data_IF_060265841955
#
_entry.id   IF_060265841955
#
_cell.length_a   1.000
_cell.length_b   1.000
_cell.length_c   1.000
_cell.angle_alpha   90.00
_cell.angle_beta   90.00
_cell.angle_gamma   90.00
#
_symmetry.space_group_name_H-M   'P 1'
#
loop_
_entity.id
_entity.type
_entity.pdbx_description
1 polymer ?
#
# COMPACT_ATOMS: atom_id res chain seq x y z
N UNK A 1 0.37 -7.55 -20.15
CA UNK A 1 -0.69 -6.66 -21.24
C UNK A 1 -1.18 -5.59 -19.98
N UNK A 2 0.03 -5.05 -19.30
CA UNK A 2 -0.52 -3.88 -18.67
C UNK A 2 -1.37 -2.52 -19.69
N UNK A 3 -3.11 -2.49 -19.63
CA UNK A 3 -3.69 -1.92 -20.49
C UNK A 3 -3.39 -0.82 -19.83
N UNK A 4 -3.60 0.41 -20.77
CA UNK A 4 -3.47 1.45 -20.43
C UNK A 4 -4.58 2.58 -19.76
N UNK A 5 -5.70 1.55 -19.39
CA UNK A 5 -7.22 2.33 -18.74
C UNK A 5 -6.81 2.12 -17.27
N UNK A 6 -5.52 1.76 -16.73
CA UNK A 6 -5.35 1.91 -15.34
C UNK A 6 -4.62 3.22 -15.31
N UNK A 7 -3.99 3.77 -15.58
CA UNK A 7 -2.96 4.84 -15.82
C UNK A 7 -3.66 6.19 -15.09
N UNK A 8 -4.37 6.26 -14.64
CA UNK A 8 -5.27 7.49 -13.93
C UNK A 8 -7.02 7.35 -13.41
N UNK A 9 -6.98 6.58 -12.80
CA UNK A 9 -8.12 6.17 -11.78
C UNK A 9 -8.06 7.05 -10.50
N UNK A 10 -9.03 8.07 -10.47
CA UNK A 10 -8.97 8.66 -9.40
C UNK A 10 -10.10 7.67 -8.20
N UNK A 11 -9.43 7.91 -7.35
CA UNK A 11 -10.01 6.18 -5.95
C UNK A 11 -10.60 7.05 -5.07
N UNK A 12 -11.64 6.75 -4.46
CA UNK A 12 -11.39 7.44 -3.11
C UNK A 12 -11.05 6.97 -1.90
N UNK A 13 -10.95 7.68 -0.81
CA UNK A 13 -10.13 7.52 -0.04
C UNK A 13 -11.19 6.94 1.26
N UNK A 14 -11.06 5.56 1.96
CA UNK A 14 -11.77 4.86 2.63
C UNK A 14 -11.60 5.58 4.43
N UNK A 15 -10.10 5.93 4.77
CA UNK A 15 -9.80 5.47 6.10
C UNK A 15 -8.31 6.54 5.86
N UNK A 16 -8.08 7.66 6.67
CA UNK A 16 -6.28 7.96 6.88
C UNK A 16 -6.26 7.61 7.99
N UNK A 17 -5.27 7.26 8.63
CA UNK A 17 -4.69 7.47 10.34
C UNK A 17 -3.25 8.19 10.32
N UNK A 18 -3.41 8.90 10.99
CA UNK A 18 -1.80 9.60 11.61
C UNK A 18 -1.03 8.63 12.72
N UNK A 19 -0.15 8.22 12.24
CA UNK A 19 0.55 7.16 12.94
C UNK A 19 1.67 7.83 13.78
N UNK A 20 2.43 7.14 14.68
CA UNK A 20 3.70 7.65 15.14
C UNK A 20 4.70 7.61 14.29
N UNK A 21 6.02 8.16 14.86
CA UNK A 21 7.29 8.35 13.50
C UNK A 21 7.05 9.19 12.37
N UNK A 22 5.92 9.67 12.25
CA UNK A 22 5.70 10.46 10.87
C UNK A 22 4.97 9.51 10.14
N UNK A 23 4.35 8.81 9.94
CA UNK A 23 3.57 8.20 9.08
C UNK A 23 2.69 8.32 9.22
N UNK A 24 1.84 8.08 7.92
CA UNK A 24 0.32 8.40 7.73
C UNK A 24 0.18 7.41 7.28
N UNK A 25 -1.20 6.54 7.22
CA UNK A 25 -1.81 5.51 6.45
C UNK A 25 -3.01 5.73 5.87
N UNK A 26 -2.87 5.33 4.85
CA UNK A 26 -4.14 5.72 3.92
C UNK A 26 -4.69 4.29 3.23
N UNK A 27 -6.08 4.11 3.56
CA UNK A 27 -6.75 3.03 2.75
C UNK A 27 -7.60 3.44 1.68
N UNK A 28 -7.60 3.25 0.92
CA UNK A 28 -8.19 3.45 -0.11
C UNK A 28 -8.85 2.70 -1.15
N UNK A 29 -10.16 2.39 -1.98
CA UNK A 29 -10.71 2.01 -2.83
C UNK A 29 -9.50 0.72 -3.59
N UNK A 30 -9.76 -0.40 -3.76
CA UNK A 30 -9.44 -1.16 -4.74
C UNK A 30 -10.08 -1.19 -6.12
N UNK A 31 -9.32 -0.63 -7.34
CA UNK A 31 -10.16 -1.13 -8.33
C UNK A 31 -10.64 -2.44 -8.81
N UNK A 32 -11.42 -2.74 -9.30
CA UNK A 32 -11.86 -4.21 -9.49
C UNK A 32 -10.83 -5.04 -10.58
N UNK A 33 -10.13 -4.53 -11.49
CA UNK A 33 -9.19 -4.83 -12.38
C UNK A 33 -7.87 -4.97 -11.56
N UNK A 34 -7.58 -4.32 -10.82
CA UNK A 34 -6.30 -4.53 -10.44
C UNK A 34 -5.53 -5.81 -9.52
N UNK A 35 -5.23 -6.44 -10.24
CA UNK A 35 -3.99 -7.70 -9.47
C UNK A 35 -3.01 -7.38 -9.33
N UNK A 36 -2.66 -7.62 -7.88
CA UNK A 36 -1.66 -7.08 -7.57
C UNK A 36 -0.62 -8.74 -6.94
N UNK A 37 0.46 -8.69 -6.22
CA UNK A 37 1.37 -9.57 -5.40
C UNK A 37 1.85 -9.00 -4.09
N UNK A 38 1.97 -9.93 -3.44
CA UNK A 38 2.29 -9.05 -1.70
C UNK A 38 3.92 -8.70 -2.21
N UNK A 39 3.85 -7.54 -1.33
CA UNK A 39 5.08 -6.44 -1.19
C UNK A 39 5.29 -5.41 -2.73
N UNK A 40 4.57 -5.86 -3.95
CA UNK A 40 4.40 -5.15 -4.75
C UNK A 40 4.41 -3.24 -4.09
N UNK A 41 4.83 -1.97 -4.79
CA UNK A 41 4.78 -1.01 -4.87
C UNK A 41 4.06 -0.75 -6.16
N UNK A 42 3.44 0.94 -5.80
CA UNK A 42 2.49 1.43 -6.75
C UNK A 42 2.90 2.91 -6.66
N UNK A 43 3.07 3.89 -7.64
CA UNK A 43 3.15 5.43 -7.83
C UNK A 43 1.81 5.69 -7.07
N UNK A 44 1.46 6.56 -6.25
CA UNK A 44 0.67 7.39 -5.75
C UNK A 44 0.68 8.92 -5.91
N UNK A 45 -0.44 9.50 -6.65
CA UNK A 45 -0.65 10.88 -6.32
C UNK A 45 -1.65 11.69 -5.68
N UNK A 46 -1.81 12.66 -5.02
CA UNK A 46 -3.59 13.02 -4.53
C UNK A 46 -3.89 14.22 -5.36
N UNK A 47 -4.73 14.55 -4.95
CA UNK A 47 -5.33 15.54 -6.26
C UNK A 47 -5.92 16.83 -5.38
N UNK A 48 -5.67 16.48 -4.17
CA UNK A 48 -5.67 17.82 -3.12
C UNK A 48 -4.85 18.67 -3.37
N UNK A 49 -3.23 18.56 -3.85
CA UNK A 49 -2.29 19.88 -4.25
C UNK A 49 -1.42 19.55 -5.68
N UNK A 50 -1.24 18.17 -5.83
CA UNK A 50 -0.49 18.24 -7.15
C UNK A 50 -0.72 16.48 -7.60
N UNK A 51 -1.98 16.77 -8.65
CA UNK A 51 -2.06 15.40 -9.27
C UNK A 51 -1.52 15.00 -10.36
N UNK A 52 -0.61 15.29 -10.73
CA UNK A 52 0.54 14.82 -11.70
C UNK A 52 1.65 14.55 -10.92
N UNK A 53 1.88 14.71 -9.80
CA UNK A 53 3.33 14.45 -9.38
C UNK A 53 2.87 13.20 -8.65
N UNK A 54 3.60 12.47 -8.84
CA UNK A 54 3.57 10.14 -8.51
C UNK A 54 4.84 10.09 -7.37
N UNK A 55 4.40 9.53 -6.50
CA UNK A 55 5.90 9.05 -6.04
C UNK A 55 5.68 7.55 -5.64
N UNK A 56 6.28 6.84 -5.17
CA UNK A 56 6.69 5.14 -5.29
C UNK A 56 6.19 4.84 -3.84
N UNK A 57 5.51 3.95 -3.70
CA UNK A 57 5.15 3.31 -2.15
C UNK A 57 4.52 1.78 -2.27
N UNK A 58 5.11 1.29 -1.36
CA UNK A 58 4.78 -0.56 -1.34
C UNK A 58 3.41 -0.42 -0.99
N UNK A 59 2.73 -1.61 -1.03
CA UNK A 59 1.29 -1.54 -0.72
C UNK A 59 1.48 -2.74 0.55
N UNK A 60 1.17 -1.73 1.56
CA UNK A 60 0.76 -2.82 2.55
C UNK A 60 -0.21 -3.96 2.78
N UNK A 61 -1.08 -3.71 2.21
CA UNK A 61 -2.50 -4.66 1.97
C UNK A 61 -1.77 -5.80 1.55
N UNK A 62 -2.75 -6.67 1.70
CA UNK A 62 -2.64 -8.17 0.81
C UNK A 62 -3.56 -8.21 -0.20
N UNK A 63 -2.68 -9.08 -1.08
CA UNK A 63 -3.50 -9.49 -2.52
C UNK A 63 -5.27 -9.93 -2.43
N UNK A 64 -5.32 -9.98 -1.15
CA UNK A 64 -6.76 -10.93 -1.17
C UNK A 64 -7.65 -9.86 -0.38
N UNK A 65 -7.26 -8.91 -0.16
CA UNK A 65 -7.88 -7.71 0.52
C UNK A 65 -8.82 -6.64 -0.48
N UNK A 66 -10.13 -6.16 -0.18
CA UNK A 66 -10.81 -5.58 -0.72
C UNK A 66 -10.38 -3.99 -0.91
N UNK A 67 -9.59 -3.59 0.06
CA UNK A 67 -9.06 -2.45 -0.47
C UNK A 67 -7.25 -2.76 -0.85
N UNK A 68 -6.91 -1.30 -0.86
CA UNK A 68 -5.54 -0.96 -1.18
C UNK A 68 -5.48 -0.19 0.43
N UNK A 69 -4.15 -0.30 0.76
CA UNK A 69 -3.09 0.83 1.81
C UNK A 69 -1.71 0.60 1.51
N UNK A 70 -1.46 2.26 1.69
CA UNK A 70 0.29 2.13 1.81
C UNK A 70 0.50 2.68 3.43
N UNK A 71 1.77 2.66 4.01
CA UNK A 71 1.88 3.99 4.91
C UNK A 71 3.19 4.01 4.90
N UNK A 72 2.81 5.61 4.52
CA UNK A 72 3.93 6.36 4.20
C UNK A 72 4.90 7.33 4.96
N UNK A 73 6.03 7.41 5.38
CA UNK A 73 6.97 8.03 6.16
C UNK A 73 7.00 9.11 5.78
N UNK A 74 7.14 10.42 6.67
CA UNK A 74 7.02 11.87 5.99
C UNK A 74 8.49 12.54 6.02
N UNK A 75 8.98 12.53 4.56
CA UNK A 75 10.76 12.57 4.46
C UNK A 75 10.45 13.60 3.70
N UNK A 76 9.98 13.92 2.60
CA UNK A 76 10.32 14.92 1.70
C UNK A 76 8.73 16.13 1.67
N UNK A 77 8.98 17.44 0.88
CA UNK A 77 7.92 18.27 1.04
C UNK A 77 6.43 17.78 0.89
N UNK A 78 6.63 16.24 -0.31
CA UNK A 78 5.34 15.66 -0.64
C UNK A 78 4.91 15.58 0.25
N UNK A 79 5.52 14.42 0.73
CA UNK A 79 5.19 13.74 1.85
C UNK A 79 4.15 14.31 3.51
N UNK A 80 5.19 14.98 3.65
CA UNK A 80 4.34 16.15 4.64
C UNK A 80 3.76 17.19 4.18
N UNK A 81 3.03 17.63 3.10
CA UNK A 81 2.20 17.95 2.50
C UNK A 81 0.88 17.09 2.39
N UNK A 82 1.03 15.88 1.99
CA UNK A 82 0.49 14.66 2.32
C UNK A 82 -0.09 14.55 3.96
N UNK A 83 0.51 13.97 4.73
CA UNK A 83 0.58 14.26 6.28
C UNK A 83 -0.14 14.99 6.72
N UNK A 84 0.02 16.36 6.67
CA UNK A 84 -0.59 17.44 7.03
C UNK A 84 -2.00 18.20 6.11
N UNK A 85 -2.10 17.29 5.10
CA UNK A 85 -3.55 18.00 4.50
C UNK A 85 -4.81 16.67 5.42
N UNK A 86 -4.07 15.34 5.40
CA UNK A 86 -5.24 14.30 6.54
C UNK A 86 -4.58 14.52 8.09
N UNK A 87 -4.29 15.68 8.34
CA UNK A 87 -4.51 16.20 9.64
C UNK A 87 -5.87 16.77 10.17
N UNK A 88 -6.28 15.93 11.36
CA UNK A 88 -7.54 16.54 11.41
C UNK A 88 -7.34 17.89 12.08
N UNK A 89 -6.41 18.59 12.79
CA UNK A 89 -6.01 20.06 13.21
C UNK A 89 -6.75 20.94 11.75
N UNK A 90 -6.25 20.48 10.37
CA UNK A 90 -6.16 21.01 9.53
C UNK A 90 -7.42 20.21 8.42
N UNK A 91 -7.80 19.55 8.85
CA UNK A 91 -9.14 19.07 8.02
C UNK A 91 -9.98 19.88 8.01
N UNK A 92 -10.63 20.43 6.65
CA UNK A 92 -12.12 21.20 6.67
C UNK A 92 -13.35 20.78 5.53
N UNK A 93 -14.13 20.46 6.43
CA UNK A 93 -14.90 19.55 6.02
C UNK A 93 -15.72 19.72 4.62
N UNK A 94 -15.52 21.19 4.37
CA UNK A 94 -16.11 21.94 3.28
C UNK A 94 -14.95 22.18 2.26
N UNK A 95 -13.44 21.38 2.37
CA UNK A 95 -12.62 21.20 0.98
C UNK A 95 -13.38 19.49 0.54
N UNK A 96 -12.98 19.95 -1.07
CA UNK A 96 -13.44 18.71 -1.91
C UNK A 96 -13.13 17.53 -1.04
N UNK A 97 -13.37 16.46 -1.20
CA UNK A 97 -13.22 14.63 -0.85
C UNK A 97 -11.82 14.97 -1.89
N UNK A 98 -10.66 14.67 -1.22
CA UNK A 98 -9.50 14.25 -2.02
C UNK A 98 -9.61 12.69 -2.69
N UNK A 99 -8.92 12.79 -3.62
CA UNK A 99 -9.09 10.84 -4.85
C UNK A 99 -7.24 11.01 -4.91
N UNK A 100 -7.21 9.38 -4.73
CA UNK A 100 -6.19 8.95 -4.78
C UNK A 100 -5.49 9.01 -6.46
N UNK A 101 -4.92 9.05 -6.68
CA UNK A 101 -4.61 8.30 -8.42
C UNK A 101 -3.42 7.23 -8.33
N UNK A 102 -3.78 6.29 -8.79
CA UNK A 102 -2.62 5.29 -9.08
C UNK A 102 -1.92 5.07 -9.93
N UNK A 103 -0.38 4.32 -10.36
CA UNK A 103 -0.01 4.07 -11.81
C UNK A 103 0.46 2.23 -11.18
N UNK A 104 0.67 1.06 -11.75
CA UNK A 104 1.40 0.42 -11.77
C UNK A 104 0.04 -0.91 -11.61
N UNK A 105 0.10 -1.96 -10.73
CA UNK A 105 1.64 -2.11 -9.93
C UNK A 105 2.90 -2.67 -10.46
N UNK A 106 3.75 -2.28 -9.40
CA UNK A 106 5.49 -2.27 -9.87
C UNK A 106 5.87 -3.19 -9.30
N UNK A 107 7.08 -3.84 -9.67
CA UNK A 107 7.84 -4.79 -8.78
C UNK A 107 7.20 -6.47 -9.13
N UNK A 108 7.65 -7.31 -7.80
CA UNK A 108 7.20 -8.85 -8.07
C UNK A 108 8.52 -9.71 -8.09
N UNK A 109 9.76 -9.21 -7.77
CA UNK A 109 10.70 -10.30 -7.91
C UNK A 109 10.87 -11.17 -6.61
N UNK A 110 10.24 -10.63 -5.56
CA UNK A 110 10.71 -10.82 -4.28
C UNK A 110 10.57 -12.02 -3.84
N UNK A 111 9.59 -12.39 -4.39
CA UNK A 111 8.14 -13.78 -4.05
C UNK A 111 8.92 -15.30 -3.83
N UNK A 112 9.99 -15.40 -4.05
CA UNK A 112 10.52 -16.53 -4.55
C UNK A 112 10.50 -17.22 -2.84
N UNK A 113 9.81 -16.96 -1.74
CA UNK A 113 10.45 -16.86 -0.38
C UNK A 113 9.48 -18.17 -0.36
N UNK A 114 8.52 -18.25 -0.83
CA UNK A 114 7.47 -19.79 -0.91
C UNK A 114 8.28 -20.93 -1.50
N UNK A 115 9.33 -21.25 -1.97
CA UNK A 115 10.16 -22.31 -2.85
C UNK A 115 11.03 -22.92 -2.01
N UNK A 116 11.69 -22.21 -0.47
CA UNK A 116 11.93 -22.32 0.70
C UNK A 116 11.49 -22.55 2.05
N UNK A 117 11.62 -23.98 2.54
CA UNK A 117 11.02 -24.74 3.61
C UNK A 117 11.34 -23.91 4.70
N UNK A 118 12.33 -22.53 4.96
CA UNK A 118 12.43 -21.86 6.09
C UNK A 118 12.70 -20.55 4.93
N UNK A 119 11.92 -19.24 5.17
CA UNK A 119 12.58 -18.15 5.26
C UNK A 119 12.65 -17.27 6.26
N UNK A 120 13.58 -16.32 6.39
CA UNK A 120 14.11 -15.20 7.40
C UNK A 120 13.55 -14.13 6.12
N UNK A 121 12.73 -12.84 7.13
CA UNK A 121 12.72 -11.76 5.96
C UNK A 121 13.33 -10.72 7.51
N UNK A 122 13.93 -9.37 6.90
CA UNK A 122 14.72 -8.67 7.73
C UNK A 122 14.19 -7.35 6.77
N UNK A 123 13.75 -6.45 7.76
CA UNK A 123 13.49 -5.41 7.72
C UNK A 123 13.69 -4.18 8.42
N UNK A 124 14.05 -3.06 8.24
CA UNK A 124 14.22 -2.11 9.24
C UNK A 124 13.10 -0.54 8.97
N UNK A 125 12.77 -0.04 9.84
CA UNK A 125 11.79 1.48 9.91
C UNK A 125 10.89 1.21 9.11
N UNK A 126 10.64 1.82 7.93
CA UNK A 126 9.88 2.11 6.48
C UNK A 126 9.67 0.97 5.74
N UNK A 127 10.99 0.67 5.91
CA UNK A 127 11.23 -0.62 4.77
C UNK A 127 10.98 -2.24 5.29
N UNK A 128 9.75 -2.27 6.53
CA UNK A 128 9.58 -3.58 6.55
C UNK A 128 7.69 -3.37 6.04
N UNK A 129 7.06 -2.76 5.44
CA UNK A 129 5.92 -2.57 5.22
C UNK A 129 6.02 -3.88 3.47
N UNK A 130 6.71 -3.73 2.85
CA UNK A 130 6.83 -4.71 1.57
C UNK A 130 6.40 -6.07 2.66
N UNK A 131 6.64 -6.75 3.40
CA UNK A 131 6.85 -7.92 4.60
C UNK A 131 5.31 -7.76 5.26
N UNK A 132 4.85 -6.78 5.66
CA UNK A 132 3.53 -6.67 5.93
C UNK A 132 2.83 -7.44 4.92
N UNK A 133 2.67 -6.89 3.82
CA UNK A 133 1.78 -7.29 2.99
C UNK A 133 2.05 -8.98 2.68
N UNK A 134 3.55 -9.24 2.70
CA UNK A 134 3.79 -10.47 2.35
C UNK A 134 3.63 -11.59 3.93
N UNK A 135 3.18 -10.82 4.92
CA UNK A 135 2.92 -11.72 6.25
C UNK A 135 1.16 -12.11 5.94
N UNK A 136 0.65 -10.74 5.88
CA UNK A 136 -0.93 -11.26 5.82
C UNK A 136 -1.25 -11.77 4.44
N UNK A 137 -0.58 -12.09 3.24
CA UNK A 137 -1.03 -12.74 2.16
C UNK A 137 0.09 -14.26 2.65
N UNK A 138 0.87 -15.15 3.75
CA UNK A 138 1.60 -16.05 3.76
C UNK A 138 0.15 -16.62 5.08
N UNK A 139 -0.63 -15.51 5.66
CA UNK A 139 -1.40 -16.13 6.98
C UNK A 139 -2.55 -16.55 6.09
N UNK A 140 -3.14 -15.52 5.26
CA UNK A 140 -4.35 -16.13 4.64
C UNK A 140 -4.13 -17.24 3.52
N UNK A 141 -3.15 -17.06 3.08
CA UNK A 141 -2.59 -19.02 2.27
C UNK A 141 -2.42 -19.94 3.17
N UNK A 142 -1.99 -19.84 4.19
CA UNK A 142 -1.89 -21.07 5.46
C UNK A 142 -3.56 -21.49 5.60
N UNK A 143 -4.09 -20.34 5.84
CA UNK A 143 -5.86 -20.75 6.42
C UNK A 143 -6.71 -20.93 5.57
N UNK A 144 -6.11 -20.69 4.11
CA UNK A 144 -6.62 -21.24 3.08
C UNK A 144 -6.67 -22.71 1.92
N UNK A 145 -5.67 -23.24 2.59
CA UNK A 145 -4.92 -24.23 2.70
C UNK A 145 -4.20 -24.47 1.05
N UNK A 146 -3.78 -22.59 0.64
CA UNK A 146 -3.38 -22.84 -0.52
C UNK A 146 -1.87 -22.72 -0.25
N UNK A 147 -1.43 -22.78 1.25
CA UNK A 147 0.34 -23.14 1.44
C UNK A 147 0.08 -24.40 2.52
N UNK A 148 -0.10 -26.01 2.02
CA UNK A 148 -0.16 -26.73 2.63
C UNK A 148 1.76 -26.69 3.50
N UNK A 149 1.70 -26.74 4.35
CA UNK A 149 3.02 -26.86 5.40
C UNK A 149 3.93 -25.61 6.05
N UNK A 150 3.61 -24.60 5.62
CA UNK A 150 4.18 -23.55 6.25
C UNK A 150 3.87 -23.32 7.68
N UNK A 151 4.20 -23.65 8.67
CA UNK A 151 3.92 -23.82 10.01
C UNK A 151 5.20 -22.22 10.49
N UNK A 152 4.32 -21.15 10.81
CA UNK A 152 5.07 -20.10 11.90
C UNK A 152 5.28 -20.77 13.27
N UNK A 153 6.63 -21.24 13.59
CA UNK A 153 7.16 -21.36 14.71
C UNK A 153 7.84 -20.01 15.23
N UNK A 154 7.16 -19.83 16.74
CA UNK A 154 7.71 -18.64 16.99
C UNK A 154 8.89 -19.14 18.02
#
# INVERSE_FOLDING_TARGET
VVSLRTKYMALDIIETELLPSDVIKIKFYRPPNLKYLSGQWIRLACTAFKSNEFHSFTLTSAPHENFLSCHIKAQGPWTWKLRNYFDPCNYNPIDQHPKIRIEGPFGGGNQDWYKFEVAVMVGGGIGVTPYASMLNDLVFGTSTNRYSGVACKK
#
